data_IF_578930661032
#
_entry.id   IF_578930661032
#
_cell.length_a   1.000
_cell.length_b   1.000
_cell.length_c   1.000
_cell.angle_alpha   90.00
_cell.angle_beta   90.00
_cell.angle_gamma   90.00
#
_symmetry.space_group_name_H-M   'P 1'
#
loop_
_entity.id
_entity.type
_entity.pdbx_description
1 polymer ?
#
# COMPACT_ATOMS: atom_id res chain seq x y z
N UNK A 1 -14.34 9.23 -2.62
CA UNK A 1 -15.24 8.48 -1.84
C UNK A 1 -14.84 7.96 -0.36
N UNK A 2 -15.37 7.95 0.64
CA UNK A 2 -14.87 7.67 2.02
C UNK A 2 -15.62 5.83 2.37
N UNK A 3 -14.23 5.47 2.24
CA UNK A 3 -14.49 4.00 2.86
C UNK A 3 -15.87 3.82 4.21
N UNK A 4 -16.02 2.88 4.09
CA UNK A 4 -16.96 2.74 5.30
C UNK A 4 -16.43 2.32 6.38
N UNK A 5 -16.97 2.84 7.51
CA UNK A 5 -16.36 3.14 8.53
C UNK A 5 -16.36 1.93 9.68
N UNK A 6 -16.58 0.76 9.50
CA UNK A 6 -16.21 -0.41 10.13
C UNK A 6 -14.76 -1.04 9.19
N UNK A 7 -14.99 -1.06 8.37
CA UNK A 7 -13.60 -1.43 7.40
C UNK A 7 -12.60 -0.07 7.63
N UNK A 8 -12.63 0.97 7.67
CA UNK A 8 -11.46 1.74 8.58
C UNK A 8 -11.09 1.42 10.15
N UNK A 9 -12.14 1.39 10.32
CA UNK A 9 -11.93 1.09 12.19
C UNK A 9 -10.73 -0.53 11.94
N UNK A 10 -11.20 -1.24 11.36
CA UNK A 10 -10.42 -2.55 11.42
C UNK A 10 -8.88 -2.09 11.34
N UNK A 11 -9.04 -1.54 9.44
CA UNK A 11 -7.46 -1.20 9.53
C UNK A 11 -6.63 -0.25 10.62
N UNK A 12 -7.02 0.26 11.25
CA UNK A 12 -6.42 1.58 12.00
C UNK A 12 -6.44 0.87 12.95
N UNK A 13 -6.43 -0.55 13.72
CA UNK A 13 -6.45 -1.10 14.89
C UNK A 13 -5.48 -2.44 14.10
N UNK A 14 -5.91 -2.79 13.00
CA UNK A 14 -4.38 -3.50 12.24
C UNK A 14 -3.02 -2.30 12.52
N UNK A 15 -3.00 -1.48 11.88
CA UNK A 15 -2.08 -0.42 12.05
C UNK A 15 -1.62 -0.13 12.93
N UNK A 16 -2.47 0.05 14.34
CA UNK A 16 -1.93 0.48 15.88
C UNK A 16 -1.05 -1.22 16.53
N UNK A 17 -1.68 -2.06 16.03
CA UNK A 17 -1.21 -3.28 16.46
C UNK A 17 -0.33 -3.52 16.01
N UNK A 18 -0.31 -4.20 14.58
CA UNK A 18 1.01 -4.81 13.99
C UNK A 18 2.29 -3.85 13.41
N UNK A 19 1.64 -2.36 12.92
CA UNK A 19 2.73 -1.54 12.36
C UNK A 19 3.18 -0.09 13.21
N UNK A 20 2.34 -0.07 14.67
CA UNK A 20 2.66 1.34 15.40
C UNK A 20 2.25 2.53 14.89
N UNK A 21 1.68 2.40 14.47
CA UNK A 21 0.84 3.30 13.47
C UNK A 21 -0.17 3.58 14.00
N UNK A 22 -0.70 5.07 14.17
CA UNK A 22 -1.84 5.81 14.31
C UNK A 22 -1.92 6.95 13.60
N UNK A 23 -3.38 7.75 13.42
CA UNK A 23 -3.12 9.08 12.77
C UNK A 23 -3.05 10.02 13.63
N UNK A 24 -2.62 10.50 15.11
CA UNK A 24 -1.65 11.34 15.36
C UNK A 24 -0.33 11.22 15.24
N UNK A 25 0.04 9.90 15.50
CA UNK A 25 1.51 9.55 15.56
C UNK A 25 2.18 9.42 14.12
N UNK A 26 1.21 9.35 13.29
CA UNK A 26 1.18 9.03 11.29
C UNK A 26 1.09 11.11 11.05
N UNK A 27 0.89 11.60 12.06
CA UNK A 27 0.55 13.06 11.32
C UNK A 27 -0.45 13.32 10.15
N UNK A 28 -1.53 12.72 10.50
CA UNK A 28 -2.61 12.46 9.03
C UNK A 28 -4.02 13.07 9.52
N UNK A 29 -3.98 13.68 9.56
CA UNK A 29 -5.33 14.78 9.98
C UNK A 29 -6.71 14.37 9.66
N UNK A 30 -7.29 13.83 9.70
CA UNK A 30 -8.82 13.02 9.99
C UNK A 30 -10.15 13.96 10.38
N UNK A 31 -10.85 14.03 9.25
CA UNK A 31 -12.48 14.64 9.56
C UNK A 31 -13.00 13.80 8.56
N UNK A 32 -14.64 13.90 9.46
CA UNK A 32 -15.87 13.00 9.11
C UNK A 32 -16.38 13.29 7.60
N UNK A 33 -16.13 14.86 8.05
CA UNK A 33 -17.13 15.60 6.46
C UNK A 33 -16.27 15.36 5.73
N UNK A 34 -15.69 14.72 4.79
CA UNK A 34 -14.56 14.83 3.71
C UNK A 34 -15.10 16.61 3.08
N UNK A 35 -16.04 17.33 2.85
CA UNK A 35 -15.87 18.82 2.73
C UNK A 35 -15.68 19.80 3.04
N UNK A 36 -15.29 19.32 4.66
CA UNK A 36 -13.80 19.97 4.77
C UNK A 36 -12.41 19.52 5.24
N UNK A 37 -12.36 18.55 4.70
CA UNK A 37 -11.48 17.96 4.72
C UNK A 37 -10.37 18.44 3.92
N UNK A 38 -9.33 19.11 4.17
CA UNK A 38 -8.50 20.68 3.13
C UNK A 38 -7.50 20.12 3.95
N UNK A 39 -6.36 19.02 3.18
CA UNK A 39 -5.06 19.16 3.72
C UNK A 39 -4.13 19.83 2.91
N UNK A 40 -2.67 20.01 3.14
CA UNK A 40 -2.06 20.42 2.80
C UNK A 40 -0.61 19.65 2.21
N UNK A 41 -0.80 19.18 1.24
CA UNK A 41 0.01 18.30 0.65
C UNK A 41 1.80 18.20 0.60
N UNK A 42 2.23 17.29 1.34
CA UNK A 42 3.13 16.54 1.76
C UNK A 42 3.40 17.35 3.00
N UNK A 43 1.78 17.66 4.18
CA UNK A 43 2.11 17.89 5.62
C UNK A 43 1.68 16.07 6.08
N UNK A 44 1.53 15.48 5.89
CA UNK A 44 1.15 13.88 6.48
C UNK A 44 2.70 13.23 6.25
N UNK A 45 2.84 12.66 7.02
CA UNK A 45 4.31 11.61 7.50
C UNK A 45 3.94 10.13 7.09
N UNK A 46 2.47 9.66 7.57
CA UNK A 46 2.47 8.23 7.48
C UNK A 46 3.44 7.53 8.62
N UNK A 47 2.81 6.26 9.02
CA UNK A 47 3.48 5.23 9.86
C UNK A 47 4.64 4.68 9.73
N UNK A 48 5.72 3.97 10.47
CA UNK A 48 6.58 3.59 10.17
C UNK A 48 7.07 2.42 9.79
N UNK A 49 6.57 2.37 8.59
CA UNK A 49 6.33 0.81 7.89
C UNK A 49 6.33 1.42 6.09
N UNK A 50 6.61 0.54 5.80
CA UNK A 50 6.58 0.57 3.80
C UNK A 50 5.54 0.15 3.23
N UNK A 51 4.48 0.58 3.01
CA UNK A 51 3.26 0.15 2.13
C UNK A 51 4.04 -0.62 0.79
N UNK A 52 3.41 -1.40 0.23
CA UNK A 52 3.55 -2.62 -0.77
C UNK A 52 2.12 -3.45 -1.48
N UNK A 53 2.28 -2.50 -2.60
CA UNK A 53 1.11 -3.47 -3.30
C UNK A 53 1.76 -3.90 -4.87
N UNK A 54 1.46 -5.75 -4.57
CA UNK A 54 2.06 -6.71 -5.41
C UNK A 54 0.90 -7.22 -5.75
N UNK A 55 0.66 -6.74 -7.17
CA UNK A 55 -0.15 -7.49 -8.03
C UNK A 55 0.27 -8.69 -8.90
N UNK A 56 -0.18 -10.42 -8.51
CA UNK A 56 0.65 -11.32 -8.74
C UNK A 56 -0.65 -12.37 -10.01
N UNK A 57 -1.28 -13.25 -9.52
CA UNK A 57 -1.82 -13.74 -10.47
C UNK A 57 -2.14 -13.88 -12.09
N UNK A 58 -3.13 -13.42 -12.74
CA UNK A 58 -3.88 -12.87 -13.96
C UNK A 58 -2.59 -12.20 -14.88
N UNK A 59 -2.22 -10.80 -14.14
CA UNK A 59 -1.38 -9.90 -14.45
C UNK A 59 0.29 -10.00 -14.35
N UNK A 60 0.79 -11.30 -13.74
CA UNK A 60 1.93 -11.66 -14.37
C UNK A 60 1.99 -11.75 -16.10
N UNK A 61 1.06 -12.80 -16.38
CA UNK A 61 1.12 -13.27 -17.90
C UNK A 61 0.86 -11.88 -18.75
N UNK A 62 -0.08 -10.97 -18.48
CA UNK A 62 -0.47 -10.34 -19.72
C UNK A 62 1.12 -8.82 -19.43
N UNK A 63 1.78 -9.01 -18.29
CA UNK A 63 2.76 -7.52 -17.42
C UNK A 63 3.83 -8.26 -17.49
N UNK A 64 4.63 -9.54 -17.88
CA UNK A 64 5.33 -10.13 -17.45
C UNK A 64 6.77 -8.90 -17.88
N UNK A 65 7.25 -7.67 -18.08
CA UNK A 65 7.79 -6.94 -18.83
C UNK A 65 7.87 -6.06 -17.85
N UNK A 66 7.21 -5.41 -17.13
CA UNK A 66 6.68 -4.21 -16.30
C UNK A 66 6.65 -4.45 -14.82
N UNK A 67 6.38 -6.03 -14.59
CA UNK A 67 6.29 -6.55 -12.66
C UNK A 67 7.57 -7.44 -12.98
N UNK A 68 8.13 -6.67 -11.43
CA UNK A 68 9.52 -7.40 -11.11
C UNK A 68 8.93 -9.03 -10.54
N UNK A 69 10.33 -9.88 -10.55
CA UNK A 69 10.03 -11.27 -10.12
C UNK A 69 10.26 -11.01 -8.60
N UNK A 70 9.83 -12.58 -7.64
CA UNK A 70 9.51 -12.34 -6.33
C UNK A 70 11.24 -11.66 -5.75
N UNK A 71 12.17 -12.11 -6.61
CA UNK A 71 13.50 -11.64 -5.97
C UNK A 71 13.59 -10.51 -6.18
N UNK A 72 13.50 -9.93 -7.49
CA UNK A 72 13.60 -8.31 -7.83
C UNK A 72 12.56 -7.56 -6.88
N UNK A 73 11.21 -7.69 -6.33
CA UNK A 73 10.22 -7.03 -5.50
C UNK A 73 11.09 -6.86 -4.19
N UNK A 74 11.64 -8.34 -3.96
CA UNK A 74 12.05 -8.10 -2.36
C UNK A 74 13.70 -7.11 -2.14
N UNK A 75 14.28 -7.54 -3.44
CA UNK A 75 15.83 -6.31 -3.25
C UNK A 75 15.18 -5.35 -3.21
N UNK A 76 14.32 -4.48 -3.94
CA UNK A 76 13.54 -3.08 -4.06
C UNK A 76 12.76 -2.59 -3.11
N UNK A 77 12.28 -3.86 -2.37
CA UNK A 77 11.40 -3.33 -1.03
C UNK A 77 12.48 -3.15 -0.23
N UNK A 78 13.75 -4.07 0.16
CA UNK A 78 14.94 -4.05 1.12
C UNK A 78 15.60 -2.44 0.79
N UNK A 79 15.86 -2.40 -0.15
CA UNK A 79 16.80 -0.86 -0.67
C UNK A 79 15.70 0.55 -0.10
N UNK A 80 14.45 0.26 -0.17
CA UNK A 80 13.63 1.72 0.82
C UNK A 80 13.73 1.18 1.61
N UNK A 81 13.58 -0.06 2.19
CA UNK A 81 13.14 -0.03 3.83
C UNK A 81 14.61 0.51 3.88
N UNK A 82 15.75 0.47 3.54
CA UNK A 82 16.76 1.06 4.48
C UNK A 82 17.32 2.42 4.02
N UNK A 83 16.73 2.98 2.27
CA UNK A 83 16.92 4.20 2.24
C UNK A 83 16.19 5.54 3.15
N UNK A 84 15.07 4.73 3.74
CA UNK A 84 14.23 5.56 4.72
C UNK A 84 14.05 4.73 6.11
N UNK A 85 14.46 4.27 6.15
CA UNK A 85 14.65 4.05 8.29
C UNK A 85 13.81 3.23 8.21
N UNK A 86 12.66 2.40 7.71
CA UNK A 86 11.95 1.85 7.72
C UNK A 86 12.12 0.59 8.23
N UNK A 87 11.26 -0.14 9.20
CA UNK A 87 12.21 -1.82 10.23
C UNK A 87 10.96 -2.43 9.72
N UNK A 88 9.88 -2.24 9.19
CA UNK A 88 8.24 -2.76 8.98
C UNK A 88 8.04 -2.56 7.46
N UNK A 89 7.20 -3.79 6.84
CA UNK A 89 7.10 -3.66 5.77
C UNK A 89 5.25 -4.23 5.59
N UNK A 90 4.35 -3.96 4.96
CA UNK A 90 3.28 -4.18 5.40
C UNK A 90 2.79 -4.42 3.36
N UNK A 91 2.55 -5.49 3.06
CA UNK A 91 1.97 -6.15 1.76
C UNK A 91 0.98 -6.41 1.42
N UNK A 92 -0.03 -5.70 0.64
CA UNK A 92 -0.66 -5.93 -0.03
C UNK A 92 -0.72 -6.71 -1.08
N UNK A 93 -1.38 -8.27 -1.57
CA UNK A 93 -1.05 -8.90 -2.62
C UNK A 93 -1.99 -10.13 -2.63
N UNK A 94 -2.29 -10.31 -4.09
CA UNK A 94 -3.24 -11.34 -4.37
C UNK A 94 -2.35 -12.41 -4.68
N UNK A 95 -1.07 -12.61 -4.80
CA UNK A 95 -0.17 -13.78 -4.95
C UNK A 95 -0.66 -15.27 -3.82
N UNK A 96 -0.62 -16.37 -4.93
CA UNK A 96 -1.09 -17.33 -4.35
C UNK A 96 -0.10 -18.09 -3.52
N UNK A 97 -0.61 -18.93 -2.59
CA UNK A 97 -0.05 -19.69 -1.30
C UNK A 97 1.43 -20.15 -1.45
N UNK A 98 1.78 -20.67 -3.18
CA UNK A 98 2.74 -20.73 -3.10
C UNK A 98 4.09 -19.78 -3.05
N UNK A 99 3.82 -18.84 -3.95
CA UNK A 99 4.49 -17.40 -4.11
C UNK A 99 4.38 -17.12 -3.04
N UNK A 100 3.22 -16.62 -1.74
CA UNK A 100 2.92 -16.29 -0.74
C UNK A 100 3.94 -16.80 0.13
N UNK A 101 4.30 -18.23 -0.04
CA UNK A 101 5.20 -18.86 0.85
C UNK A 101 6.94 -18.77 1.14
N UNK A 102 6.99 -18.64 -0.56
CA UNK A 102 8.52 -18.36 -1.28
C UNK A 102 8.78 -16.71 -0.58
N UNK A 103 7.45 -15.52 -0.69
CA UNK A 103 7.72 -14.19 -0.37
C UNK A 103 8.20 -13.88 0.64
N UNK A 104 7.08 -14.79 1.75
CA UNK A 104 7.73 -14.73 3.08
C UNK A 104 9.41 -15.23 3.89
N UNK A 105 9.42 -16.40 2.81
CA UNK A 105 11.10 -17.06 2.71
C UNK A 105 12.21 -16.02 3.20
N UNK A 106 11.60 -15.04 1.57
CA UNK A 106 12.59 -14.13 1.18
C UNK A 106 12.84 -12.80 1.95
N UNK A 107 11.54 -12.35 2.57
CA UNK A 107 10.66 -11.25 3.40
C UNK A 107 9.93 -11.38 4.69
N UNK A 108 11.17 -12.43 5.60
CA UNK A 108 10.19 -12.31 6.76
C UNK A 108 10.00 -11.55 7.72
N UNK A 109 10.35 -10.65 7.62
CA UNK A 109 9.82 -9.30 7.91
C UNK A 109 8.42 -8.46 8.00
N UNK A 110 7.65 -9.40 6.76
CA UNK A 110 6.74 -8.53 6.11
C UNK A 110 5.45 -8.89 7.08
N UNK A 111 4.69 -7.97 6.81
CA UNK A 111 3.32 -7.84 8.16
C UNK A 111 1.84 -7.89 6.50
N UNK A 112 1.05 -8.70 6.58
CA UNK A 112 -0.16 -9.19 6.12
C UNK A 112 -1.38 -8.99 7.23
N UNK A 113 -2.46 -8.64 6.32
CA UNK A 113 -3.89 -8.84 6.77
C UNK A 113 -4.08 -9.94 6.35
N UNK A 114 -4.70 -11.18 7.51
CA UNK A 114 -4.57 -12.47 6.83
C UNK A 114 -6.37 -12.45 7.42
N UNK A 115 -7.50 -12.12 6.62
CA UNK A 115 -8.38 -12.25 7.48
C UNK A 115 -9.02 -14.07 8.00
N UNK A 116 -9.23 -14.02 9.10
CA UNK A 116 -10.18 -15.20 9.57
C UNK A 116 -10.95 -15.81 8.57
N UNK A 117 -12.15 -17.04 8.87
CA UNK A 117 -13.23 -17.19 7.36
C UNK A 117 -14.25 -15.97 8.11
N UNK A 118 -14.21 -15.96 9.10
CA UNK A 118 -15.69 -15.31 9.61
C UNK A 118 -15.74 -13.72 8.81
N UNK A 119 -14.24 -12.77 9.24
CA UNK A 119 -13.76 -11.73 8.55
C UNK A 119 -13.75 -11.49 7.30
N UNK A 120 -14.22 -12.78 6.30
CA UNK A 120 -13.99 -12.77 5.06
C UNK A 120 -15.17 -12.56 4.38
N UNK A 121 -16.25 -13.81 5.47
CA UNK A 121 -17.55 -13.93 5.31
C UNK A 121 -18.80 -12.42 5.66
N UNK A 122 -17.75 -11.66 6.90
CA UNK A 122 -18.52 -10.34 7.09
C UNK A 122 -18.35 -9.20 5.64
N UNK A 123 -16.82 -9.00 5.41
CA UNK A 123 -15.89 -7.87 4.59
C UNK A 123 -16.45 -8.26 3.63
N UNK A 124 -15.91 -9.60 3.08
CA UNK A 124 -16.07 -10.40 1.57
C UNK A 124 -15.06 -9.41 0.95
N UNK A 125 -14.58 -10.06 0.16
CA UNK A 125 -13.61 -9.84 -1.07
C UNK A 125 -13.17 -8.03 -1.01
N UNK A 126 -13.99 -7.75 -1.47
CA UNK A 126 -13.78 -6.09 -1.64
C UNK A 126 -13.75 -5.34 -0.28
N UNK A 127 -14.52 -5.83 0.99
CA UNK A 127 -13.91 -5.33 1.95
C UNK A 127 -12.51 -5.55 2.50
N UNK A 128 -12.24 -6.87 2.10
CA UNK A 128 -10.78 -7.27 2.81
C UNK A 128 -9.66 -6.26 1.57
N UNK A 129 -9.99 -6.15 0.47
CA UNK A 129 -9.27 -5.18 -0.32
C UNK A 129 -9.31 -3.90 0.02
N UNK A 130 -10.20 -2.67 0.71
CA UNK A 130 -10.50 -2.05 1.22
C UNK A 130 -9.79 -1.70 2.06
N UNK A 131 -9.83 -2.92 3.33
CA UNK A 131 -8.42 -2.57 4.52
C UNK A 131 -7.17 -2.81 3.78
N UNK A 132 -6.79 -3.51 2.83
CA UNK A 132 -5.38 -3.41 2.81
C UNK A 132 -5.24 -2.24 1.87
N UNK A 133 -6.07 -1.75 0.83
CA UNK A 133 -5.69 -0.30 0.47
C UNK A 133 -5.61 1.12 1.35
N UNK A 134 -6.33 0.53 2.99
CA UNK A 134 -6.47 1.70 3.69
C UNK A 134 -4.95 1.59 3.91
N UNK A 135 -4.75 0.47 4.88
CA UNK A 135 -3.46 0.26 5.56
C UNK A 135 -2.03 0.83 4.53
N UNK A 136 -2.45 0.35 3.30
CA UNK A 136 -1.39 1.34 2.15
C UNK A 136 -1.25 2.69 2.02
N UNK A 137 -2.53 2.85 2.03
CA UNK A 137 -2.35 4.75 2.10
C UNK A 137 -2.17 5.19 3.55
N UNK A 138 -1.49 4.87 4.47
CA UNK A 138 -1.33 5.43 5.57
C UNK A 138 0.29 4.82 6.03
N UNK A 139 0.75 4.03 4.53
CA UNK A 139 2.38 3.99 4.91
C UNK A 139 3.41 5.31 4.94
N UNK A 140 4.55 5.36 5.60
CA UNK A 140 5.37 6.38 5.52
C UNK A 140 5.80 6.84 3.83
N UNK A 141 6.01 5.47 3.42
CA UNK A 141 6.35 5.11 1.89
C UNK A 141 5.67 4.38 1.01
N UNK A 142 5.44 4.42 -0.20
CA UNK A 142 4.14 3.36 -0.76
C UNK A 142 5.48 3.13 -2.14
N UNK A 143 4.71 2.05 -2.29
CA UNK A 143 5.09 1.38 -4.08
C UNK A 143 4.04 0.09 -4.41
N UNK A 144 3.67 0.67 -5.65
CA UNK A 144 2.42 -0.39 -6.31
C UNK A 144 3.26 -0.80 -7.24
N UNK A 145 1.76 -1.63 -7.56
CA UNK A 145 2.03 -2.37 -9.11
C UNK A 145 2.07 -1.61 -10.24
N UNK A 146 2.98 -1.64 -11.79
CA UNK A 146 2.33 -1.09 -12.83
C UNK A 146 1.36 -1.36 -13.14
N UNK A 147 0.43 -0.11 -13.54
CA UNK A 147 -1.37 -0.31 -14.37
C UNK A 147 -2.41 -0.92 -13.66
N UNK A 148 -1.94 -0.94 -12.40
CA UNK A 148 -2.51 -1.59 -11.74
C UNK A 148 -3.96 -0.59 -11.12
N UNK A 149 -5.18 -0.76 -11.28
CA UNK A 149 -6.36 -0.04 -10.46
C UNK A 149 -6.16 0.01 -9.61
N UNK A 150 -5.87 -0.68 -8.46
CA UNK A 150 -5.62 -1.22 -6.77
C UNK A 150 -4.51 -0.48 -6.61
N UNK A 151 -3.96 -0.11 -7.40
CA UNK A 151 -2.25 0.93 -6.86
C UNK A 151 -3.29 2.36 -7.28
N UNK A 152 -3.43 2.48 -8.19
CA UNK A 152 -4.38 3.94 -8.38
C UNK A 152 -5.04 4.71 -7.39
N UNK A 153 -5.94 3.15 -6.71
CA UNK A 153 -6.69 4.03 -5.78
C UNK A 153 -5.65 4.11 -4.57
N UNK A 154 -4.90 3.32 -4.12
CA UNK A 154 -4.09 3.89 -3.24
C UNK A 154 -3.37 5.32 -3.42
N UNK A 155 -3.17 5.23 -4.58
CA UNK A 155 -2.34 6.87 -5.04
C UNK A 155 -3.84 8.00 -4.86
N UNK A 156 -4.51 7.84 -4.83
CA UNK A 156 -6.06 8.90 -4.85
C UNK A 156 -5.68 8.76 -3.01
N UNK A 157 -6.11 7.85 -2.66
CA UNK A 157 -5.92 8.08 -0.61
C UNK A 157 -5.25 9.04 -0.58
N UNK A 158 -3.67 8.17 -0.85
CA UNK A 158 -2.62 8.90 -0.02
C UNK A 158 -2.38 10.99 -0.79
N UNK A 159 -2.75 10.80 -1.68
CA UNK A 159 -3.32 12.45 -2.38
C UNK A 159 -4.46 13.36 -1.12
N UNK A 160 -5.23 12.24 -0.51
CA UNK A 160 -6.41 13.28 -0.45
C UNK A 160 -5.71 13.27 1.34
N UNK A 161 -5.07 12.34 1.67
CA UNK A 161 -4.23 12.14 3.33
C UNK A 161 -3.31 13.23 3.35
N UNK A 162 -2.76 13.85 1.83
CA UNK A 162 -1.88 15.24 1.79
C UNK A 162 -0.89 14.35 2.42
N UNK A 163 -0.17 13.26 1.92
CA UNK A 163 1.41 12.24 1.90
C UNK A 163 1.91 12.99 0.93
N UNK A 164 3.65 12.97 0.80
CA UNK A 164 4.19 13.54 -0.33
C UNK A 164 4.21 12.91 -1.37
N UNK A 165 4.24 13.50 -2.81
CA UNK A 165 4.12 12.70 -3.76
C UNK A 165 5.11 11.62 -4.10
N UNK A 166 6.14 12.11 -3.89
CA UNK A 166 7.43 11.68 -3.95
C UNK A 166 7.45 10.20 -2.88
N UNK A 167 6.58 10.07 -2.06
CA UNK A 167 6.28 8.95 -1.30
C UNK A 167 5.18 7.96 -1.78
N UNK A 168 4.61 8.61 -2.84
CA UNK A 168 2.90 7.93 -3.47
C UNK A 168 2.94 7.44 -4.49
N UNK A 169 3.90 8.21 -5.82
CA UNK A 169 3.45 8.16 -7.07
C UNK A 169 4.97 6.80 -7.10
N UNK A 170 4.96 5.62 -6.95
CA UNK A 170 6.24 4.56 -7.28
C UNK A 170 5.61 3.55 -7.81
N UNK A 171 6.74 2.85 -8.84
CA UNK A 171 5.71 1.57 -8.93
C UNK A 171 6.85 0.16 -9.28
N UNK A 172 7.18 -0.89 -8.76
CA UNK A 172 7.94 -1.75 -9.19
C UNK A 172 8.08 -1.48 -10.49
N UNK A 173 9.46 -1.92 -10.94
CA UNK A 173 10.10 -2.34 -12.74
C UNK A 173 10.33 -3.40 -12.88
N UNK A 174 10.11 -4.00 -14.10
CA UNK A 174 10.09 -5.14 -13.91
C UNK A 174 11.76 -5.19 -14.19
N UNK A 175 12.33 -6.50 -13.83
CA UNK A 175 14.05 -7.19 -14.11
C UNK A 175 14.69 -6.57 -14.85
N UNK A 176 14.19 -6.88 -15.98
CA UNK A 176 14.91 -6.25 -17.14
C UNK A 176 14.02 -4.77 -17.74
N UNK A 177 13.51 -4.41 -17.36
CA UNK A 177 13.03 -3.10 -17.88
C UNK A 177 14.35 -2.01 -17.84
N UNK A 178 13.99 -1.52 -18.58
CA UNK A 178 15.34 -0.20 -19.32
C UNK A 178 14.85 0.73 -19.25
N UNK A 179 13.28 1.03 -19.32
CA UNK A 179 12.55 2.18 -18.94
C UNK A 179 11.22 2.41 -18.63
N UNK A 180 11.45 2.39 -17.14
CA UNK A 180 10.60 2.19 -16.48
C UNK A 180 9.73 3.54 -15.45
N UNK A 181 8.99 4.01 -16.37
CA UNK A 181 8.22 5.25 -16.40
C UNK A 181 7.61 5.47 -14.98
N UNK A 182 7.21 6.29 -14.19
CA UNK A 182 6.53 6.04 -12.82
C UNK A 182 5.31 6.85 -13.17
N UNK A 183 4.63 5.98 -12.28
CA UNK A 183 2.87 7.02 -12.78
C UNK A 183 2.96 8.66 -12.46
N UNK A 184 2.15 8.77 -13.16
CA UNK A 184 1.97 10.46 -13.20
C UNK A 184 1.39 10.69 -11.86
N UNK A 185 2.00 12.04 -11.35
CA UNK A 185 0.95 12.40 -9.98
C UNK A 185 0.18 13.61 -10.69
N UNK A 186 -1.24 13.00 -10.37
CA UNK A 186 -2.34 13.90 -10.48
C UNK A 186 -2.93 14.30 -8.95
N UNK A 187 -2.41 16.00 -9.46
CA UNK A 187 -3.09 16.38 -7.91
C UNK A 187 -4.43 16.65 -7.49
N UNK A 188 -4.97 16.80 -6.43
CA UNK A 188 -5.94 17.26 -6.19
C UNK A 188 -6.03 18.88 -6.19
N UNK A 189 -7.46 19.13 -6.70
CA UNK A 189 -7.82 20.47 -6.62
C UNK A 189 -8.80 20.52 -5.73
N UNK A 190 -9.03 21.40 -4.61
CA UNK A 190 -10.00 22.26 -3.78
C UNK A 190 -11.09 23.11 -4.17
#
# INVERSE_FOLDING_TARGET
MVFARHLRAVGDEFRSKYLNSTDEADRIPYEEDWTKMKVRLGSSLGGPYLGVHLRRKDFIWGHREDVPSLGGAVRRIRSLMESHGLCRVFVATDAVRTEYEELKKLLPEMVRFEPTWEELELYKDGGVAIIDQWICSHARFFIGTSVSTFSFRIHEEREILGLDPKTTYNRFCGDQEKVCEQPTHWKIAY
#
